data_IF_828913430866
#
_entry.id   IF_828913430866
#
_cell.length_a   1.000
_cell.length_b   1.000
_cell.length_c   1.000
_cell.angle_alpha   90.00
_cell.angle_beta   90.00
_cell.angle_gamma   90.00
#
_symmetry.space_group_name_H-M   'P 1'
#
loop_
_entity.id
_entity.type
_entity.pdbx_description
1 polymer ?
#
# COMPACT_ATOMS: atom_id res chain seq x y z
N UNK A 1 -4.67 21.99 8.37
CA UNK A 1 -5.96 21.80 7.18
C UNK A 1 -7.23 22.21 7.61
N UNK A 2 -8.06 22.95 7.39
CA UNK A 2 -8.77 23.41 7.73
C UNK A 2 -9.80 22.52 6.91
N UNK A 3 -11.03 21.70 7.61
CA UNK A 3 -12.08 20.95 7.27
C UNK A 3 -13.09 21.66 6.35
N UNK A 4 -12.87 21.59 4.81
CA UNK A 4 -13.21 22.33 3.63
C UNK A 4 -14.63 22.64 3.34
N UNK A 5 -15.43 21.91 4.53
CA UNK A 5 -16.89 21.31 4.22
C UNK A 5 -17.18 20.42 2.56
N UNK A 6 -16.21 19.63 2.36
CA UNK A 6 -16.21 18.90 1.47
C UNK A 6 -16.64 17.79 1.96
N UNK A 7 -17.97 16.79 2.08
CA UNK A 7 -18.39 15.81 2.41
C UNK A 7 -18.03 14.73 3.04
N UNK A 8 -17.65 14.65 4.27
CA UNK A 8 -17.48 13.57 5.60
C UNK A 8 -17.00 12.24 4.28
N UNK A 9 -16.13 11.82 4.92
CA UNK A 9 -16.11 10.70 4.15
C UNK A 9 -16.56 9.35 4.48
N UNK A 10 -17.44 8.24 3.76
CA UNK A 10 -18.14 7.58 3.99
C UNK A 10 -17.39 6.54 5.22
N UNK A 11 -18.26 6.08 6.46
CA UNK A 11 -18.16 5.91 7.34
C UNK A 11 -17.59 4.36 7.07
N UNK A 12 -16.16 4.04 8.10
CA UNK A 12 -15.27 2.74 7.32
C UNK A 12 -16.54 1.54 7.69
N UNK A 13 -16.72 0.66 6.72
CA UNK A 13 -17.41 -0.88 6.97
C UNK A 13 -16.77 -1.61 7.12
N UNK A 14 -15.51 -1.89 6.32
CA UNK A 14 -14.64 -2.75 6.35
C UNK A 14 -13.12 -2.44 6.58
N UNK A 15 -12.29 -3.20 7.61
CA UNK A 15 -11.02 -3.12 7.67
C UNK A 15 -10.50 -4.57 6.89
N UNK A 16 -9.17 -4.15 6.44
CA UNK A 16 -8.38 -5.50 5.40
C UNK A 16 -6.93 -5.25 6.07
N UNK A 17 -6.07 -6.17 6.16
CA UNK A 17 -4.85 -6.04 6.27
C UNK A 17 -4.33 -5.88 4.62
N UNK A 18 -3.14 -4.76 4.84
CA UNK A 18 -2.58 -4.30 3.47
C UNK A 18 -1.57 -5.58 2.95
N UNK A 19 -1.49 -6.54 2.99
CA UNK A 19 -1.10 -7.59 2.41
C UNK A 19 -1.46 -9.04 2.38
N UNK A 20 -1.77 -9.60 1.69
CA UNK A 20 -2.29 -11.19 1.59
C UNK A 20 -1.27 -12.11 2.07
N UNK A 21 -2.01 -13.15 2.60
CA UNK A 21 -0.79 -14.34 2.74
C UNK A 21 -0.43 -15.21 1.45
N UNK A 22 0.75 -15.15 1.73
CA UNK A 22 1.81 -15.65 -0.05
C UNK A 22 1.28 -16.95 0.12
N UNK A 23 1.20 -17.77 -1.07
CA UNK A 23 0.42 -18.95 -1.00
C UNK A 23 1.50 -19.80 -0.68
N UNK A 24 1.35 -21.05 -0.31
CA UNK A 24 2.19 -21.92 0.70
C UNK A 24 3.20 -22.88 -0.74
N UNK A 25 4.42 -22.27 -0.30
CA UNK A 25 5.54 -23.11 -1.03
C UNK A 25 5.54 -24.83 -1.51
N UNK A 26 5.74 -25.39 -2.81
CA UNK A 26 5.59 -26.32 -3.50
C UNK A 26 4.19 -27.01 -3.99
N UNK A 27 3.10 -26.33 -4.11
CA UNK A 27 1.42 -26.43 -4.14
C UNK A 27 1.58 -25.60 -5.39
N UNK A 28 1.68 -26.31 -6.75
CA UNK A 28 1.14 -25.93 -8.30
C UNK A 28 -0.29 -24.99 -7.80
N UNK A 29 -0.38 -24.10 -8.40
CA UNK A 29 -1.35 -22.83 -8.74
C UNK A 29 -2.24 -22.36 -7.31
N UNK A 30 -1.09 -22.58 -6.39
CA UNK A 30 -1.51 -21.97 -4.86
C UNK A 30 -1.56 -20.46 -5.18
N UNK A 31 -2.74 -19.97 -4.54
CA UNK A 31 -2.67 -18.27 -5.12
C UNK A 31 -2.97 -17.92 -3.45
N UNK A 32 -2.31 -16.44 -3.13
CA UNK A 32 -2.28 -15.72 -2.05
C UNK A 32 -4.02 -15.86 -1.89
N UNK A 33 -3.62 -15.58 -0.31
CA UNK A 33 -5.37 -15.49 0.21
C UNK A 33 -5.22 -14.63 1.38
N UNK A 34 -6.46 -14.34 1.74
CA UNK A 34 -6.92 -13.22 2.62
C UNK A 34 -6.46 -13.44 3.80
N UNK A 35 -6.16 -12.65 5.03
CA UNK A 35 -5.57 -13.00 6.19
C UNK A 35 -6.65 -13.36 7.32
N UNK A 36 -7.63 -14.14 7.36
CA UNK A 36 -8.19 -14.52 9.01
C UNK A 36 -7.77 -14.93 10.18
N UNK A 37 -6.40 -15.00 10.15
CA UNK A 37 -6.20 -15.03 11.21
C UNK A 37 -4.50 -14.14 12.18
N UNK A 38 -4.51 -13.28 13.01
CA UNK A 38 -3.34 -12.06 13.00
C UNK A 38 -2.36 -12.46 13.27
N UNK A 39 -1.99 -14.14 13.74
CA UNK A 39 -0.73 -14.84 14.09
C UNK A 39 0.12 -14.65 12.81
N UNK A 40 -0.80 -15.03 11.53
CA UNK A 40 0.22 -14.77 10.16
C UNK A 40 1.11 -13.44 9.82
N UNK A 41 0.62 -11.98 10.31
CA UNK A 41 0.60 -11.17 10.70
C UNK A 41 1.82 -10.48 11.58
N UNK A 42 1.74 -11.12 13.56
CA UNK A 42 2.66 -11.00 14.49
C UNK A 42 3.84 -12.08 13.77
N UNK A 43 3.76 -13.11 13.32
CA UNK A 43 5.08 -13.72 12.10
C UNK A 43 5.86 -13.40 10.90
N UNK A 44 4.87 -12.69 10.21
CA UNK A 44 5.87 -11.57 9.58
C UNK A 44 6.03 -10.42 10.07
N UNK A 45 6.10 -9.92 11.01
CA UNK A 45 6.33 -8.96 11.75
C UNK A 45 7.43 -9.01 12.30
N UNK A 46 7.35 -10.17 12.94
CA UNK A 46 8.44 -10.69 13.63
C UNK A 46 9.91 -11.16 12.90
N UNK A 47 9.60 -10.92 11.76
CA UNK A 47 10.73 -10.76 10.75
C UNK A 47 11.55 -9.62 10.01
N UNK A 48 10.95 -8.55 10.68
CA UNK A 48 11.14 -7.08 10.10
C UNK A 48 12.52 -7.13 10.30
N UNK A 49 13.36 -6.69 9.69
CA UNK A 49 14.72 -6.02 9.70
C UNK A 49 14.83 -4.76 10.00
N UNK A 50 13.96 -3.88 9.98
CA UNK A 50 14.23 -2.34 10.99
C UNK A 50 13.59 -2.37 12.07
N UNK A 51 13.25 -3.92 12.63
CA UNK A 51 12.42 -3.37 13.87
C UNK A 51 11.23 -4.21 14.14
N UNK A 52 10.66 -4.55 15.40
CA UNK A 52 9.77 -5.04 15.89
C UNK A 52 8.25 -4.33 16.66
N UNK A 53 7.38 -4.02 15.79
CA UNK A 53 6.44 -2.75 15.79
C UNK A 53 6.03 -3.18 17.32
N UNK A 54 6.15 -2.42 18.16
CA UNK A 54 6.50 -0.80 17.62
C UNK A 54 7.81 -0.16 18.56
N UNK A 55 8.90 -0.73 18.55
CA UNK A 55 10.11 -0.65 18.42
C UNK A 55 11.30 -0.46 17.34
N UNK A 56 11.35 0.46 16.57
CA UNK A 56 12.25 0.33 15.55
C UNK A 56 14.37 -0.47 16.17
N UNK A 57 14.90 -0.76 14.85
CA UNK A 57 15.85 -1.13 15.22
C UNK A 57 17.22 -0.58 16.01
N UNK A 58 17.02 0.01 16.33
CA UNK A 58 17.57 1.47 16.98
C UNK A 58 17.02 1.46 18.45
N UNK A 59 16.12 0.63 18.92
CA UNK A 59 15.46 0.45 19.95
C UNK A 59 14.40 1.15 20.77
N UNK A 60 14.31 2.59 19.51
CA UNK A 60 13.12 3.80 19.57
C UNK A 60 11.93 3.35 19.66
N UNK A 61 10.84 3.92 20.41
CA UNK A 61 9.46 3.48 19.99
C UNK A 61 9.45 4.40 18.62
N UNK A 62 8.62 3.72 17.88
CA UNK A 62 8.12 4.10 16.37
C UNK A 62 7.05 3.75 15.96
N UNK A 63 5.60 4.81 15.99
CA UNK A 63 4.66 4.26 15.39
C UNK A 63 4.29 3.86 14.28
N UNK A 64 5.22 3.96 13.28
CA UNK A 64 4.86 2.54 12.25
C UNK A 64 5.15 1.09 11.48
N UNK A 65 4.34 0.65 11.23
CA UNK A 65 4.68 -0.96 10.40
C UNK A 65 5.65 -0.80 9.49
N UNK A 66 6.83 -1.74 9.82
CA UNK A 66 7.88 -2.08 8.60
C UNK A 66 7.07 -3.24 7.59
N UNK A 67 7.04 -3.30 6.77
CA UNK A 67 6.88 -4.36 5.52
C UNK A 67 8.41 -4.30 4.74
N UNK A 68 9.05 -5.08 4.83
CA UNK A 68 10.37 -5.14 3.63
C UNK A 68 10.66 -6.57 3.64
N UNK A 69 11.74 -6.89 2.72
CA UNK A 69 11.63 -8.32 2.41
C UNK A 69 11.65 -9.59 3.35
N UNK A 70 12.13 -9.13 4.16
CA UNK A 70 11.51 -10.73 5.22
C UNK A 70 10.48 -11.26 5.67
N UNK A 71 9.26 -9.77 5.92
CA UNK A 71 8.09 -9.64 6.07
C UNK A 71 7.41 -10.77 4.75
N UNK A 72 8.21 -10.25 3.60
CA UNK A 72 7.76 -10.43 2.32
C UNK A 72 7.76 -12.33 2.23
N UNK A 73 8.41 -12.91 3.37
CA UNK A 73 7.89 -14.19 3.11
C UNK A 73 7.43 -14.76 3.62
N UNK A 74 6.23 -14.43 4.36
CA UNK A 74 5.32 -14.91 4.90
C UNK A 74 3.77 -13.43 4.01
N UNK A 75 3.91 -12.56 3.58
CA UNK A 75 3.62 -11.83 2.77
C UNK A 75 3.46 -11.71 1.55
N UNK A 76 2.16 -11.60 0.59
CA UNK A 76 2.30 -11.64 -0.93
C UNK A 76 2.44 -10.14 -0.86
N UNK A 77 3.43 -9.62 -0.81
CA UNK A 77 4.21 -8.28 -1.30
C UNK A 77 4.19 -7.59 -2.69
N UNK A 78 4.20 -8.70 -3.78
CA UNK A 78 4.80 -8.99 -5.23
C UNK A 78 3.39 -8.49 -5.69
N UNK A 79 2.01 -8.50 -5.44
CA UNK A 79 0.83 -7.64 -5.67
C UNK A 79 0.52 -6.04 -4.95
N UNK A 80 1.63 -5.38 -4.30
CA UNK A 80 1.65 -4.21 -3.66
C UNK A 80 0.91 -4.20 -2.69
N UNK A 81 1.33 -3.01 -1.81
CA UNK A 81 0.02 -3.08 -0.54
C UNK A 81 -1.33 -1.86 -0.51
N UNK A 82 -2.12 -2.78 -0.41
CA UNK A 82 -3.41 -2.18 -0.08
C UNK A 82 -3.98 -1.28 1.21
N UNK A 83 -5.17 -0.81 0.85
CA UNK A 83 -5.89 -0.11 1.49
C UNK A 83 -6.35 -0.58 2.80
N UNK A 84 -6.15 -0.29 4.21
CA UNK A 84 -6.55 -1.29 5.25
C UNK A 84 -7.98 -0.71 5.72
N UNK A 85 -8.55 0.37 5.15
CA UNK A 85 -10.19 0.39 5.07
C UNK A 85 -10.26 1.31 4.10
N UNK A 86 -11.81 1.45 4.00
CA UNK A 86 -12.53 2.19 3.28
C UNK A 86 -12.19 3.43 3.53
N UNK A 87 -12.13 4.74 2.76
CA UNK A 87 -12.00 5.74 2.89
C UNK A 87 -11.59 6.56 1.41
N UNK A 88 -10.97 7.80 1.35
CA UNK A 88 -10.47 8.25 0.57
C UNK A 88 -8.74 9.06 0.08
N UNK A 89 -8.31 9.14 -0.60
CA UNK A 89 -7.37 9.35 -0.79
C UNK A 89 -7.03 10.86 -1.24
N UNK A 90 -6.63 11.62 0.09
CA UNK A 90 -6.17 13.11 -0.21
C UNK A 90 -5.13 14.09 -0.29
N UNK A 91 -3.91 12.82 -0.43
CA UNK A 91 -2.61 13.42 -1.26
C UNK A 91 -1.96 12.25 -1.19
N UNK A 92 -1.17 12.50 -2.49
CA UNK A 92 -0.24 12.03 -3.08
C UNK A 92 1.26 11.67 -3.10
N UNK A 93 2.40 11.43 -3.21
CA UNK A 93 3.94 11.65 -4.28
C UNK A 93 4.26 10.89 -4.61
N UNK A 94 4.34 10.53 -5.82
CA UNK A 94 5.37 9.68 -6.30
C UNK A 94 6.49 10.82 -6.94
N UNK A 95 7.97 9.84 -7.07
CA UNK A 95 8.88 10.31 -7.40
C UNK A 95 9.25 10.04 -8.95
N UNK A 96 9.92 10.71 -9.72
CA UNK A 96 10.63 10.47 -11.32
C UNK A 96 11.52 9.31 -11.04
N UNK A 97 12.29 9.10 -10.06
CA UNK A 97 13.20 8.58 -9.03
C UNK A 97 13.59 8.68 -8.51
N UNK A 98 14.02 7.80 -7.93
CA UNK A 98 14.42 7.79 -6.29
C UNK A 98 15.57 8.70 -5.86
N UNK A 99 14.96 9.60 -5.11
CA UNK A 99 16.09 10.13 -4.17
C UNK A 99 17.33 9.57 -3.09
N UNK A 100 18.87 10.57 -3.10
CA UNK A 100 19.69 9.66 -2.41
C UNK A 100 20.27 11.02 -1.13
N UNK A 101 20.80 10.34 -0.13
CA UNK A 101 22.11 10.83 0.54
C UNK A 101 23.34 10.25 0.30
N UNK A 102 24.52 10.89 0.38
CA UNK A 102 25.83 10.24 -0.06
C UNK A 102 26.37 10.37 1.61
N UNK A 103 26.78 9.32 1.49
CA UNK A 103 28.19 8.82 2.90
C UNK A 103 29.14 8.84 2.43
N UNK A 104 30.11 8.95 3.41
CA UNK A 104 31.99 8.63 2.92
C UNK A 104 31.88 7.12 2.30
N UNK A 105 31.27 6.31 2.96
CA UNK A 105 31.10 5.19 2.10
C UNK A 105 30.42 4.52 1.02
N UNK A 106 29.55 5.40 0.64
CA UNK A 106 28.50 5.22 -0.57
C UNK A 106 27.59 5.95 -0.88
N UNK A 107 26.44 5.20 -1.47
CA UNK A 107 25.12 6.37 -2.08
C UNK A 107 24.00 5.58 -1.53
N UNK A 108 23.28 6.22 -0.91
CA UNK A 108 21.97 5.26 0.14
C UNK A 108 20.38 5.85 -0.84
N UNK A 109 19.88 5.14 -1.38
CA UNK A 109 18.31 5.65 -2.30
C UNK A 109 17.38 5.54 -1.07
N UNK A 110 16.77 6.23 -1.14
CA UNK A 110 15.55 6.45 0.13
C UNK A 110 14.20 6.77 -1.06
N UNK A 111 12.90 6.45 -0.83
CA UNK A 111 11.67 7.02 -1.46
C UNK A 111 11.17 8.09 -0.52
N UNK A 112 10.77 9.54 -0.96
CA UNK A 112 10.23 9.67 -0.75
C UNK A 112 8.32 9.81 -1.08
N UNK A 113 8.19 8.70 -1.49
CA UNK A 113 6.91 8.60 -2.00
C UNK A 113 5.87 7.99 -1.25
N UNK A 114 4.73 8.63 -1.15
CA UNK A 114 3.49 8.48 -0.18
C UNK A 114 1.85 8.53 -0.54
N UNK A 115 0.93 8.05 -0.38
CA UNK A 115 -0.16 8.00 -0.24
C UNK A 115 -1.04 8.12 1.07
N UNK A 116 -1.72 8.94 1.18
CA UNK A 116 -2.28 9.20 2.48
C UNK A 116 -4.03 9.48 2.24
N UNK A 117 -4.69 8.80 2.89
CA UNK A 117 -5.82 8.43 2.83
C UNK A 117 -6.65 8.53 4.01
N UNK A 118 -7.70 9.42 4.05
CA UNK A 118 -8.76 9.84 5.11
C UNK A 118 -9.78 8.56 5.24
N UNK A 119 -9.88 8.93 6.46
CA UNK A 119 -11.21 7.47 7.14
C UNK A 119 -11.69 8.40 7.88
N UNK A 120 -13.31 7.91 7.88
CA UNK A 120 -14.42 7.98 8.98
C UNK A 120 -14.39 6.57 10.05
N UNK A 121 -13.92 6.62 11.07
CA UNK A 121 -14.55 5.75 12.28
C UNK A 121 -15.86 6.51 12.87
N UNK A 122 -16.79 5.54 12.94
CA UNK A 122 -18.43 5.61 13.46
C UNK A 122 -18.19 4.78 14.79
N UNK A 123 -18.93 5.11 15.78
CA UNK A 123 -19.58 4.09 16.90
C UNK A 123 -20.11 3.50 16.59
N UNK A 124 -20.40 1.66 16.93
CA UNK A 124 -21.69 1.23 16.53
C UNK A 124 -22.99 1.80 17.16
N UNK A 125 -24.23 1.43 16.47
CA UNK A 125 -25.65 2.31 16.70
C UNK A 125 -25.53 2.04 18.06
N UNK A 126 -26.67 3.02 18.83
CA UNK A 126 -27.15 2.92 20.30
C UNK A 126 -28.32 1.63 20.04
N UNK A 127 -28.03 0.38 21.17
CA UNK A 127 -29.44 -0.04 21.02
C UNK A 127 -31.09 0.85 20.71
N UNK A 128 -32.11 0.36 20.12
CA UNK A 128 -32.83 0.54 19.58
C UNK A 128 -33.45 0.89 21.50
N UNK A 129 -34.31 2.22 21.85
CA UNK A 129 -35.01 2.21 23.04
C UNK A 129 -36.66 0.69 22.81
N UNK A 130 -36.44 0.05 23.58
CA UNK A 130 -37.72 -0.43 23.79
C UNK A 130 -39.00 -0.05 24.45
N UNK A 131 -39.85 0.25 23.62
CA UNK A 131 -40.94 0.75 24.10
C UNK A 131 -41.65 0.57 25.73
N UNK A 132 -41.35 1.77 26.43
CA UNK A 132 -41.42 1.12 27.90
C UNK A 132 -43.25 1.43 28.15
N UNK A 133 -43.66 -0.25 28.56
CA UNK A 133 -45.23 0.12 28.93
C UNK A 133 -45.19 1.05 30.09
N UNK A 134 -46.01 1.61 29.59
CA UNK A 134 -46.61 3.33 30.65
C UNK A 134 -47.48 2.16 30.84
N UNK A 135 -47.57 1.32 32.33
CA UNK A 135 -49.23 1.33 33.20
C UNK A 135 -48.91 2.58 34.33
N UNK A 136 -49.88 3.05 33.74
CA UNK A 136 -50.20 3.76 35.21
C UNK A 136 -49.33 4.53 36.47
N UNK A 137 -49.17 5.83 36.51
CA UNK A 137 -50.23 6.77 37.56
C UNK A 137 -50.05 8.28 37.63
N UNK A 138 -51.18 8.25 37.31
CA UNK A 138 -52.10 9.88 38.22
C UNK A 138 -51.95 10.90 37.68
N UNK A 139 -53.09 11.71 37.49
CA UNK A 139 -53.20 12.82 36.75
C UNK A 139 -52.96 14.03 38.31
N UNK A 140 -52.50 15.08 38.04
CA UNK A 140 -52.91 16.91 38.17
C UNK A 140 -52.42 17.74 37.47
N UNK A 141 -52.35 18.38 37.08
CA UNK A 141 -52.21 19.83 36.11
C UNK A 141 -52.06 20.34 35.52
N UNK A 142 -52.98 21.40 34.74
CA UNK A 142 -53.39 21.90 33.33
C UNK A 142 -51.91 22.44 31.85
N UNK A 143 -52.19 22.17 31.13
CA UNK A 143 -51.74 22.41 29.95
C UNK A 143 -51.12 24.39 30.18
N UNK A 144 -49.49 24.66 29.29
CA UNK A 144 -49.64 25.42 28.46
C UNK A 144 -49.33 24.96 26.95
N UNK A 145 -49.61 25.88 26.14
CA UNK A 145 -49.62 25.08 24.65
C UNK A 145 -48.10 24.31 23.56
N UNK A 146 -48.58 23.45 23.77
CA UNK A 146 -48.03 22.24 22.63
C UNK A 146 -47.57 23.08 21.29
N UNK A 147 -46.75 23.53 20.69
CA UNK A 147 -45.93 23.42 19.29
C UNK A 147 -45.12 22.09 19.24
N UNK A 148 -45.29 20.98 19.18
CA UNK A 148 -44.09 19.86 18.64
C UNK A 148 -43.23 20.28 17.94
N UNK A 149 -42.12 20.75 17.74
CA UNK A 149 -41.18 20.88 16.62
C UNK A 149 -40.79 19.68 16.44
N UNK A 150 -41.41 18.58 15.90
CA UNK A 150 -41.02 17.47 15.39
C UNK A 150 -39.38 17.45 14.23
N UNK A 151 -38.44 17.30 15.23
CA UNK A 151 -36.77 17.23 15.12
C UNK A 151 -37.38 15.94 14.80
N UNK A 152 -36.73 15.79 13.14
CA UNK A 152 -36.54 14.37 12.66
C UNK A 152 -34.90 14.77 12.20
N UNK A 153 -34.21 14.92 13.09
CA UNK A 153 -33.05 14.80 13.71
C UNK A 153 -32.50 13.31 14.11
N UNK A 154 -32.35 12.00 12.41
CA UNK A 154 -31.30 11.05 12.81
C UNK A 154 -30.27 11.90 13.33
N UNK A 155 -30.35 11.33 14.95
CA UNK A 155 -28.78 11.53 15.27
C UNK A 155 -27.63 10.83 14.82
N UNK A 156 -26.48 12.13 14.15
CA UNK A 156 -25.36 12.02 13.70
C UNK A 156 -24.56 10.78 14.90
N UNK A 157 -24.30 9.77 14.53
CA UNK A 157 -23.60 9.17 15.57
C UNK A 157 -21.89 9.51 15.96
N UNK A 158 -21.27 9.49 17.27
CA UNK A 158 -20.43 9.64 17.28
C UNK A 158 -18.71 9.28 16.60
N UNK A 159 -18.30 10.28 16.17
CA UNK A 159 -17.27 9.94 14.82
C UNK A 159 -15.72 10.07 15.02
N UNK A 160 -14.97 9.88 14.56
CA UNK A 160 -13.29 10.01 14.26
C UNK A 160 -12.65 9.82 12.97
N UNK A 161 -12.42 11.20 12.46
CA UNK A 161 -11.46 11.62 11.40
C UNK A 161 -10.37 10.76 11.31
N UNK A 162 -9.48 10.14 11.19
CA UNK A 162 -8.40 9.61 10.96
C UNK A 162 -7.57 9.23 9.62
N UNK A 163 -6.51 8.74 10.08
CA UNK A 163 -5.55 8.65 8.44
C UNK A 163 -4.95 7.56 8.76
N UNK A 164 -4.80 7.45 7.46
CA UNK A 164 -3.60 6.01 6.91
C UNK A 164 -2.64 6.75 6.22
N UNK A 165 -1.44 6.61 6.55
CA UNK A 165 -0.20 7.12 5.63
C UNK A 165 0.83 5.87 4.92
N UNK A 166 1.04 5.59 3.69
CA UNK A 166 1.97 4.73 3.42
C UNK A 166 3.45 5.29 2.89
N UNK A 167 4.41 4.61 3.61
CA UNK A 167 5.46 6.02 2.98
C UNK A 167 6.44 4.13 2.31
N UNK A 168 7.58 5.68 2.10
CA UNK A 168 8.50 4.39 1.05
C UNK A 168 8.16 3.84 -0.22
N UNK A 169 7.20 3.98 -1.01
CA UNK A 169 6.73 3.62 -2.05
C UNK A 169 7.27 4.02 -3.17
N UNK A 170 6.89 2.46 -4.54
CA UNK A 170 7.94 2.62 -5.49
C UNK A 170 7.40 4.22 -6.47
N UNK A 171 9.20 4.55 -6.92
CA UNK A 171 9.02 5.71 -7.68
C UNK A 171 8.48 5.04 -9.39
N UNK A 172 8.50 6.48 -10.06
CA UNK A 172 7.81 6.28 -11.72
C UNK A 172 8.79 5.08 -12.75
N UNK A 173 9.93 5.58 -12.23
CA UNK A 173 11.06 4.35 -12.92
C UNK A 173 10.79 3.22 -12.42
N UNK A 174 10.54 2.57 -11.42
CA UNK A 174 10.05 1.29 -10.53
C UNK A 174 8.98 0.76 -11.42
N UNK A 175 7.62 1.58 -11.48
CA UNK A 175 6.91 1.46 -12.43
C UNK A 175 6.77 1.26 -13.70
N UNK A 176 7.47 2.02 -14.59
CA UNK A 176 8.43 1.73 -15.73
C UNK A 176 8.31 0.39 -15.80
N UNK A 177 9.29 0.09 -15.13
CA UNK A 177 9.87 -1.42 -15.26
C UNK A 177 8.72 -2.52 -14.89
N UNK A 178 8.09 -2.31 -13.78
CA UNK A 178 6.91 -3.33 -13.77
C UNK A 178 6.30 -4.05 -14.84
N UNK A 179 5.94 -5.34 -14.54
CA UNK A 179 5.13 -6.20 -15.72
C UNK A 179 3.65 -5.11 -15.90
N UNK A 180 3.50 -5.36 -17.07
CA UNK A 180 2.40 -4.38 -17.82
C UNK A 180 1.33 -4.89 -17.57
N UNK A 181 1.16 -5.78 -16.84
CA UNK A 181 -0.40 -6.60 -16.30
C UNK A 181 -0.53 -6.10 -14.86
N UNK A 182 0.56 -5.50 -13.92
CA UNK A 182 0.79 -4.99 -12.71
C UNK A 182 -0.43 -3.49 -12.73
N UNK A 183 -1.71 -3.90 -12.20
CA UNK A 183 -2.40 -2.33 -11.56
C UNK A 183 -1.70 -0.95 -11.53
N UNK A 184 -2.38 0.33 -11.71
CA UNK A 184 -2.19 1.40 -10.79
C UNK A 184 -2.86 1.66 -10.20
N UNK A 185 -2.16 2.47 -9.05
CA UNK A 185 -3.26 2.82 -7.94
C UNK A 185 -4.47 3.66 -8.87
N UNK A 186 -5.91 3.48 -8.70
CA UNK A 186 -6.79 3.81 -9.16
C UNK A 186 -6.84 5.20 -8.88
N UNK A 187 -6.30 6.05 -8.18
CA UNK A 187 -6.62 7.61 -7.27
C UNK A 187 -5.19 8.31 -8.41
N UNK A 188 -4.72 7.72 -9.50
CA UNK A 188 -3.80 8.22 -10.47
C UNK A 188 -4.69 9.26 -11.46
N UNK A 189 -5.72 8.41 -11.96
CA UNK A 189 -6.39 8.96 -12.69
C UNK A 189 -6.97 7.59 -13.94
N UNK A 190 -7.37 8.54 -15.05
CA UNK A 190 -7.45 8.07 -15.91
C UNK A 190 -6.01 7.03 -16.46
N UNK A 191 -6.22 6.13 -17.27
CA UNK A 191 -5.62 5.05 -17.71
C UNK A 191 -4.77 5.73 -19.15
N UNK A 192 -3.57 5.83 -19.05
CA UNK A 192 -3.11 5.78 -20.89
C UNK A 192 -2.78 5.09 -21.22
N UNK A 193 -2.84 5.21 -22.56
CA UNK A 193 -2.28 4.13 -23.37
C UNK A 193 -1.65 4.74 -24.54
N UNK A 194 -0.29 3.51 -24.60
CA UNK A 194 0.97 3.82 -25.70
C UNK A 194 0.72 3.82 -26.77
N UNK A 195 1.33 4.21 -28.01
CA UNK A 195 1.26 4.23 -29.69
C UNK A 195 2.14 2.96 -29.68
N UNK A 196 2.04 2.12 -29.50
CA UNK A 196 3.39 0.95 -29.60
C UNK A 196 3.51 -0.35 -31.10
N UNK A 197 4.39 -1.14 -30.64
CA UNK A 197 4.78 -1.84 -31.84
C UNK A 197 3.89 -2.50 -32.34
N UNK A 198 2.73 -2.95 -32.11
CA UNK A 198 1.52 -3.16 -33.22
C UNK A 198 0.94 -2.40 -33.83
N UNK A 199 1.25 -0.95 -34.08
CA UNK A 199 1.07 0.45 -34.73
C UNK A 199 1.70 0.23 -35.80
N UNK A 200 1.13 -0.11 -37.28
CA UNK A 200 2.32 -0.46 -38.71
C UNK A 200 1.67 0.71 -39.61
N UNK A 201 0.66 1.79 -39.04
CA UNK A 201 0.33 2.96 -40.54
C UNK A 201 1.73 3.64 -40.59
N UNK A 202 2.13 4.00 -41.58
CA UNK A 202 2.38 4.56 -42.28
C UNK A 202 2.62 4.91 -43.91
N UNK A 203 1.35 4.74 -44.63
CA UNK A 203 0.88 4.54 -45.71
C UNK A 203 0.38 6.23 -46.06
N UNK A 204 1.76 7.11 -46.54
CA UNK A 204 1.39 8.83 -46.74
C UNK A 204 0.43 8.50 -47.77
N UNK A 205 0.10 7.66 -48.95
CA UNK A 205 -0.98 8.03 -50.02
C UNK A 205 -2.09 8.20 -49.44
N UNK A 206 -2.73 7.49 -48.55
CA UNK A 206 -3.90 7.00 -47.81
C UNK A 206 -4.53 8.29 -46.69
N UNK A 207 -2.96 8.60 -46.21
CA UNK A 207 -3.40 9.86 -44.76
C UNK A 207 -2.09 10.92 -44.92
N UNK A 208 -2.48 11.66 -45.84
CA UNK A 208 -2.26 12.95 -45.85
C UNK A 208 -1.07 13.72 -44.56
N UNK A 209 -1.36 13.21 -43.43
CA UNK A 209 -1.11 13.95 -41.97
C UNK A 209 -0.01 13.02 -41.82
N UNK A 210 0.74 11.89 -41.91
CA UNK A 210 1.66 11.13 -41.67
C UNK A 210 3.05 11.81 -41.72
N UNK A 211 3.68 12.74 -41.49
CA UNK A 211 5.62 13.05 -41.60
C UNK A 211 5.98 12.05 -42.71
N UNK A 212 6.90 13.09 -43.19
CA UNK A 212 8.16 11.96 -43.75
C UNK A 212 8.72 11.63 -42.87
N UNK A 213 8.93 10.48 -42.83
CA UNK A 213 10.57 9.99 -41.59
C UNK A 213 10.12 9.84 -40.41
N UNK A 214 8.74 9.63 -40.15
CA UNK A 214 8.30 9.55 -38.96
C UNK A 214 7.74 8.30 -38.54
N UNK A 215 8.19 7.15 -39.28
CA UNK A 215 8.32 5.60 -39.21
C UNK A 215 6.47 5.18 -38.81
N UNK A 216 6.94 4.20 -38.18
CA UNK A 216 4.82 3.92 -38.27
C UNK A 216 4.30 4.16 -36.92
N UNK A 217 3.52 4.17 -37.02
CA UNK A 217 2.31 4.92 -35.71
C UNK A 217 0.83 4.10 -36.04
N UNK A 218 -0.28 4.95 -35.69
CA UNK A 218 -1.64 4.79 -35.77
C UNK A 218 -2.62 6.26 -36.15
N UNK A 219 -3.13 5.16 -37.42
CA UNK A 219 -3.83 6.89 -38.29
C UNK A 219 -5.19 7.53 -36.95
N UNK A 220 -5.30 8.81 -37.10
CA UNK A 220 -6.43 9.43 -36.56
C UNK A 220 -7.51 9.69 -36.97
N UNK A 221 -8.82 9.92 -36.34
CA UNK A 221 -9.86 9.96 -37.43
C UNK A 221 -10.77 10.80 -36.67
N UNK A 222 -11.88 11.38 -37.51
CA UNK A 222 -13.02 11.90 -37.54
C UNK A 222 -13.97 10.89 -36.76
N UNK A 223 -14.86 11.49 -36.19
CA UNK A 223 -16.54 10.70 -35.87
C UNK A 223 -17.02 10.11 -37.08
N UNK A 224 -16.93 10.41 -38.18
CA UNK A 224 -17.68 10.37 -39.58
C UNK A 224 -16.42 8.81 -39.73
N UNK A 225 -15.43 9.33 -39.80
CA UNK A 225 -14.52 7.76 -39.58
C UNK A 225 -13.55 8.44 -41.06
N UNK A 226 -13.27 9.23 -41.32
CA UNK A 226 -12.31 9.97 -42.08
C UNK A 226 -10.74 10.00 -41.47
N UNK A 227 -10.05 10.15 -42.69
CA UNK A 227 -8.74 10.43 -42.14
C UNK A 227 -8.47 12.23 -41.53
N UNK A 228 -8.28 12.46 -39.93
CA UNK A 228 -7.54 13.68 -39.51
C UNK A 228 -6.50 14.00 -38.61
N UNK A 229 -5.13 12.47 -38.69
CA UNK A 229 -4.47 12.99 -37.92
C UNK A 229 -3.46 11.70 -38.11
N UNK A 230 -2.30 12.02 -37.69
CA UNK A 230 -1.30 10.64 -37.52
C UNK A 230 -0.70 10.56 -35.82
N UNK A 231 -0.68 9.68 -35.26
CA UNK A 231 0.49 9.58 -33.96
C UNK A 231 1.46 8.54 -33.89
N UNK A 232 2.69 8.55 -34.41
CA UNK A 232 3.71 8.06 -34.29
C UNK A 232 3.85 7.03 -33.13
N UNK A 233 4.47 5.63 -33.18
CA UNK A 233 4.73 4.87 -32.25
C UNK A 233 5.86 5.52 -30.96
N UNK A 234 5.53 5.65 -29.53
CA UNK A 234 5.97 5.86 -29.02
C UNK A 234 4.93 7.48 -27.46
N UNK A 235 4.01 7.74 -28.76
CA UNK A 235 3.00 8.51 -28.47
C UNK A 235 1.92 8.18 -27.00
N UNK A 236 1.51 8.72 -26.22
CA UNK A 236 1.05 8.58 -25.21
C UNK A 236 -0.49 9.38 -24.78
N UNK A 237 -1.88 8.63 -24.55
CA UNK A 237 -2.95 9.12 -25.39
C UNK A 237 -3.98 9.07 -24.12
N UNK A 238 -4.78 9.80 -23.42
CA UNK A 238 -5.77 9.46 -22.61
C UNK A 238 -7.08 9.60 -24.00
N UNK A 239 -7.85 8.40 -23.55
CA UNK A 239 -8.95 8.02 -24.10
C UNK A 239 -10.35 8.29 -23.26
N UNK A 240 -11.36 9.19 -23.98
CA UNK A 240 -12.86 9.24 -23.55
C UNK A 240 -13.86 8.05 -24.24
N UNK A 241 -14.86 8.39 -24.47
CA UNK A 241 -15.79 7.61 -24.50
C UNK A 241 -15.80 6.97 -26.24
N UNK A 242 -16.32 5.33 -26.52
CA UNK A 242 -16.20 5.00 -27.57
C UNK A 242 -17.33 6.03 -28.51
N UNK A 243 -16.81 5.99 -30.04
CA UNK A 243 -17.44 6.69 -30.94
C UNK A 243 -18.97 5.67 -31.18
N UNK A 244 -20.02 6.50 -30.73
CA UNK A 244 -21.49 6.01 -30.96
C UNK A 244 -21.65 5.25 -33.07
N UNK A 245 -21.09 6.11 -33.67
CA UNK A 245 -20.92 5.22 -34.64
C UNK A 245 -20.07 4.58 -35.55
N UNK A 246 -19.02 4.42 -34.71
CA UNK A 246 -18.07 3.27 -34.98
C UNK A 246 -17.23 2.46 -34.08
N UNK A 247 -17.77 1.06 -34.01
CA UNK A 247 -17.14 0.53 -32.73
C UNK A 247 -15.82 0.34 -32.43
N UNK A 248 -14.98 0.27 -31.42
CA UNK A 248 -13.26 -0.16 -31.95
C UNK A 248 -12.78 1.37 -31.45
N UNK A 249 -13.57 2.87 -31.60
CA UNK A 249 -12.53 4.09 -32.01
C UNK A 249 -12.62 4.39 -30.95
N UNK A 250 -12.03 5.35 -30.01
CA UNK A 250 -12.21 6.31 -28.61
C UNK A 250 -11.65 7.46 -29.17
N UNK A 251 -12.77 8.76 -28.34
CA UNK A 251 -12.39 10.10 -28.15
C UNK A 251 -10.80 10.25 -27.87
N UNK A 252 -9.80 10.71 -28.28
CA UNK A 252 -8.77 11.17 -27.83
C UNK A 252 -9.08 12.76 -26.90
N UNK A 253 -9.03 12.00 -25.58
CA UNK A 253 -8.92 13.71 -24.42
C UNK A 253 -7.72 14.58 -24.48
N UNK A 254 -6.52 13.38 -24.48
CA UNK A 254 -5.63 14.37 -23.72
C UNK A 254 -3.84 13.73 -24.91
N UNK A 255 -3.20 14.52 -25.11
CA UNK A 255 -1.91 13.82 -25.78
C UNK A 255 -0.90 14.02 -24.28
N UNK A 256 -0.77 12.51 -24.00
CA UNK A 256 -0.14 12.72 -22.81
C UNK A 256 1.87 12.78 -22.63
N UNK A 257 2.26 12.41 -23.59
CA UNK A 257 3.47 12.82 -24.37
C UNK A 257 3.87 12.37 -25.59
N UNK A 258 4.79 12.98 -26.78
CA UNK A 258 4.71 13.03 -27.64
C UNK A 258 4.71 13.53 -28.65
N UNK A 259 4.72 13.78 -29.77
CA UNK A 259 4.47 14.56 -30.37
C UNK A 259 2.95 13.88 -31.79
N UNK A 260 2.00 14.50 -31.91
CA UNK A 260 0.87 13.90 -32.90
C UNK A 260 0.73 14.83 -34.12
N UNK A 261 0.23 14.54 -35.54
CA UNK A 261 -0.19 15.59 -36.44
C UNK A 261 -1.44 15.42 -37.17
N UNK A 262 -2.40 17.03 -36.68
CA UNK A 262 -1.42 17.66 -36.43
C UNK A 262 -1.40 18.02 -34.89
N UNK A 263 -0.75 19.16 -34.93
CA UNK A 263 -0.13 18.93 -32.99
C UNK A 263 -1.51 18.82 -31.62
N UNK A 264 -2.39 19.44 -32.59
CA UNK A 264 -3.90 19.18 -31.48
C UNK A 264 -4.89 18.43 -32.49
N UNK A 265 -5.16 17.04 -31.45
CA UNK A 265 -5.87 15.82 -32.05
C UNK A 265 -6.87 15.92 -31.25
N UNK A 266 -6.97 17.01 -30.06
CA UNK A 266 -7.90 16.05 -28.70
C UNK A 266 -9.75 16.41 -29.55
N UNK A 267 -10.16 15.53 -29.31
CA UNK A 267 -11.75 15.14 -29.95
C UNK A 267 -11.63 14.12 -31.45
N UNK A 268 -10.23 13.94 -31.81
CA UNK A 268 -10.63 12.96 -32.81
C UNK A 268 -10.35 11.63 -32.03
N UNK A 269 -10.37 10.53 -33.18
CA UNK A 269 -10.84 9.37 -32.72
C UNK A 269 -9.70 8.65 -32.90
N UNK A 270 -9.19 7.62 -32.09
CA UNK A 270 -7.81 6.61 -32.27
C UNK A 270 -8.81 4.48 -32.24
N UNK A 271 -8.31 4.32 -33.17
CA UNK A 271 -8.75 2.65 -32.73
C UNK A 271 -7.87 2.25 -31.59
N UNK A 272 -8.80 1.73 -30.65
CA UNK A 272 -8.30 0.65 -29.67
C UNK A 272 -8.02 -0.08 -29.41
N UNK A 273 -9.10 -0.88 -30.65
CA UNK A 273 -9.26 -2.83 -31.00
C UNK A 273 -10.53 -2.71 -31.25
N UNK A 274 -10.66 -4.17 -31.12
CA UNK A 274 -12.32 -4.94 -31.17
C UNK A 274 -11.54 -6.60 -30.79
N UNK A 275 -12.73 -7.21 -30.55
CA UNK A 275 -12.49 -8.58 -30.11
C UNK A 275 -12.27 -9.03 -31.24
N UNK A 276 -12.44 -8.79 -32.04
CA UNK A 276 -11.57 -9.86 -33.68
C UNK A 276 -10.22 -8.96 -34.63
N UNK A 277 -9.50 -8.00 -33.85
CA UNK A 277 -8.57 -6.96 -34.53
C UNK A 277 -7.33 -6.47 -33.65
N UNK A 278 -6.29 -7.04 -33.34
CA UNK A 278 -4.65 -6.36 -32.34
C UNK A 278 -4.97 -5.19 -32.96
N UNK A 279 -4.85 -4.28 -31.73
CA UNK A 279 -4.44 -3.17 -31.18
C UNK A 279 -3.06 -2.55 -31.19
N UNK A 280 -3.16 -1.37 -32.08
CA UNK A 280 -1.47 -0.57 -32.25
C UNK A 280 -1.82 0.47 -30.84
N UNK A 281 -2.39 0.16 -30.01
CA UNK A 281 -2.28 0.61 -28.63
C UNK A 281 -2.01 -0.51 -27.52
N UNK A 282 -1.46 0.33 -26.44
CA UNK A 282 -0.76 -0.91 -25.55
C UNK A 282 -1.77 0.49 -24.55
N UNK A 283 -2.02 -0.82 -23.25
CA UNK A 283 -2.41 0.07 -21.96
C UNK A 283 -0.77 0.28 -21.37
N UNK A 284 -1.20 1.24 -20.74
CA UNK A 284 0.11 2.21 -20.17
C UNK A 284 -0.20 2.20 -18.96
N UNK A 285 -1.57 2.45 -18.46
CA UNK A 285 -2.01 2.50 -16.91
C UNK A 285 -2.16 3.88 -16.84
N UNK A 286 -2.50 4.36 -15.61
CA UNK A 286 -2.41 5.86 -14.99
C UNK A 286 -1.08 6.25 -14.84
N UNK A 287 -0.61 7.57 -15.11
CA UNK A 287 0.39 8.46 -15.27
C UNK A 287 0.31 9.41 -14.07
N UNK A 288 1.25 9.30 -12.89
CA UNK A 288 0.78 10.01 -11.40
C UNK A 288 1.68 12.04 -12.10
N UNK A 289 0.89 12.42 -11.92
CA UNK A 289 1.90 13.81 -11.26
C UNK A 289 3.54 13.58 -10.03
N UNK A 290 4.01 14.12 -10.48
CA UNK A 290 5.78 13.62 -10.06
C UNK A 290 6.42 14.82 -9.68
N UNK A 291 7.16 14.42 -8.65
CA UNK A 291 8.36 15.12 -7.98
C UNK A 291 7.59 16.58 -7.12
N UNK A 292 6.05 16.47 -6.65
CA UNK A 292 5.37 17.20 -6.04
C UNK A 292 4.55 16.34 -5.40
N UNK A 293 4.40 16.96 -3.94
CA UNK A 293 3.10 16.60 -3.12
C UNK A 293 1.87 17.18 -3.97
N UNK A 294 1.50 16.26 -4.35
CA UNK A 294 -0.28 16.48 -5.27
C UNK A 294 -1.43 15.84 -4.00
N UNK A 295 -2.01 17.45 -3.65
CA UNK A 295 -2.96 17.30 -2.71
C UNK A 295 -4.48 17.14 -3.88
N UNK A 296 -5.26 16.21 -3.55
CA UNK A 296 -5.89 16.25 -4.73
C UNK A 296 -6.93 16.99 -4.30
N UNK A 297 -7.32 18.16 -5.17
CA UNK A 297 -8.71 19.26 -5.00
C UNK A 297 -9.77 18.37 -4.66
N UNK A 298 -10.26 17.40 -5.44
CA UNK A 298 -11.51 16.39 -5.49
C UNK A 298 -10.66 14.89 -4.63
N UNK A 299 -10.93 14.40 -3.29
CA UNK A 299 -10.31 13.49 -2.82
C UNK A 299 -11.12 12.05 -3.88
N UNK A 300 -10.51 11.44 -3.75
CA UNK A 300 -11.22 9.96 -4.21
C UNK A 300 -11.10 8.81 -3.88
N UNK A 301 -12.60 8.16 -3.75
CA UNK A 301 -12.41 6.91 -2.90
C UNK A 301 -11.54 6.02 -3.04
N UNK A 302 -11.38 5.22 -2.20
CA UNK A 302 -10.58 3.85 -2.19
C UNK A 302 -11.63 3.23 -1.09
N UNK A 303 -11.54 2.02 -1.59
CA UNK A 303 -11.99 0.30 -0.92
C UNK A 303 -10.84 0.08 -0.14
N UNK A 304 -11.26 -0.51 1.26
CA UNK A 304 -10.37 -1.52 1.67
C UNK A 304 -9.82 -3.04 1.15
N UNK A 305 -9.04 -3.07 1.08
CA UNK A 305 -8.12 -4.10 -0.24
C UNK A 305 -7.70 -3.85 -1.47
N UNK A 306 -7.85 -2.40 -1.80
CA UNK A 306 -7.32 -1.59 -2.98
C UNK A 306 -6.06 -1.30 -3.21
N UNK A 307 -5.69 -1.20 -4.25
CA UNK A 307 -4.04 -1.33 -4.53
C UNK A 307 -3.36 0.47 -3.71
N UNK A 308 -2.47 0.62 -2.91
CA UNK A 308 -2.64 1.73 -2.71
C UNK A 308 -0.78 2.36 -3.70
N UNK A 309 -0.14 1.21 -3.95
CA UNK A 309 1.06 0.92 -4.34
C UNK A 309 2.02 -0.27 -4.18
N UNK A 310 3.36 0.26 -4.68
CA UNK A 310 3.90 -1.02 -4.10
C UNK A 310 5.39 -0.62 -3.33
N UNK A 311 5.89 -1.44 -2.81
CA UNK A 311 7.45 -1.24 -2.34
C UNK A 311 8.27 -0.38 -2.59
N UNK A 312 8.53 0.51 -2.42
CA UNK A 312 9.90 1.49 -2.44
C UNK A 312 11.40 0.85 -2.38
N UNK A 313 12.20 2.15 -2.24
CA UNK A 313 13.70 1.97 -1.95
C UNK A 313 13.92 2.53 -0.29
N UNK A 314 14.79 1.83 0.54
CA UNK A 314 14.91 2.78 1.93
C UNK A 314 16.39 2.08 2.14
N UNK A 315 17.37 2.57 1.72
CA UNK A 315 18.68 2.30 2.35
C UNK A 315 19.23 3.04 3.80
N UNK A 316 19.62 2.33 4.24
CA UNK A 316 20.21 3.34 5.62
C UNK A 316 22.02 3.23 5.41
N UNK A 317 22.42 3.78 6.14
CA UNK A 317 23.63 4.22 6.25
C UNK A 317 25.16 2.01 6.22
N UNK A 318 24.06 1.92 6.72
CA UNK A 318 25.18 0.39 7.03
C UNK A 318 24.94 0.07 5.56
N UNK A 319 23.92 -0.38 4.82
CA UNK A 319 23.86 -0.76 3.41
C UNK A 319 24.55 0.06 2.54
N UNK A 320 25.34 1.14 2.76
CA UNK A 320 26.27 1.56 2.02
C UNK A 320 27.68 0.87 1.60
N UNK A 321 28.09 0.37 3.07
CA UNK A 321 29.08 -0.55 3.14
C UNK A 321 29.37 -1.26 1.86
N UNK A 322 30.42 -1.20 1.05
CA UNK A 322 30.59 -2.10 -0.17
C UNK A 322 30.81 -3.25 -0.02
N UNK A 323 30.63 -4.03 1.16
CA UNK A 323 30.22 -5.47 1.85
C UNK A 323 28.56 -5.74 2.55
N UNK A 324 27.96 -4.84 2.46
CA UNK A 324 26.64 -5.33 2.95
C UNK A 324 26.19 -5.91 1.37
N UNK A 325 25.84 -7.31 1.69
CA UNK A 325 24.99 -7.64 0.89
C UNK A 325 23.62 -7.89 0.29
N UNK A 326 22.94 -6.74 0.92
CA UNK A 326 21.23 -6.32 0.85
C UNK A 326 20.97 -5.30 -0.14
N UNK A 327 21.53 -5.15 -1.45
CA UNK A 327 20.79 -4.35 -2.10
C UNK A 327 20.09 -5.27 -4.03
N UNK A 328 18.77 -4.70 -3.89
CA UNK A 328 17.99 -3.93 -3.33
C UNK A 328 17.57 -3.50 -2.07
N UNK A 329 17.05 -2.83 -1.27
CA UNK A 329 16.00 -2.94 0.10
C UNK A 329 15.00 -2.33 -0.07
N UNK A 330 13.30 -3.47 -0.73
CA UNK A 330 12.56 -2.61 -0.48
C UNK A 330 11.84 -2.89 0.98
N UNK A 331 11.21 -1.50 0.80
CA UNK A 331 10.66 -1.17 1.94
C UNK A 331 9.73 -0.99 1.92
N UNK A 332 7.73 -0.82 2.96
CA UNK A 332 6.89 0.41 3.00
C UNK A 332 6.89 0.33 4.43
N UNK A 333 6.23 1.21 4.73
CA UNK A 333 5.76 1.84 6.06
C UNK A 333 4.60 2.10 6.05
N UNK A 334 3.30 2.08 7.04
CA UNK A 334 1.98 2.24 7.43
C UNK A 334 2.38 3.04 8.74
N UNK A 335 1.85 4.15 8.62
CA UNK A 335 1.45 5.02 9.99
C UNK A 335 -0.12 5.06 10.21
N UNK A 336 -0.53 5.56 11.19
CA UNK A 336 -2.11 5.80 11.52
C UNK A 336 -2.08 6.97 12.30
N UNK A 337 -2.72 7.93 12.29
CA UNK A 337 -2.94 8.95 13.07
C UNK A 337 -4.34 9.73 12.98
N UNK A 338 -4.44 10.89 13.78
CA UNK A 338 -5.38 11.65 13.53
C UNK A 338 -5.35 13.15 14.51
N UNK A 339 -5.96 14.29 13.75
CA UNK A 339 -5.64 15.23 14.09
C UNK A 339 -7.15 15.84 15.12
N UNK A 340 -7.87 14.38 15.52
CA UNK A 340 -9.73 15.12 15.97
C UNK A 340 -8.87 14.22 17.54
N UNK A 341 -10.53 15.01 18.08
CA UNK A 341 -10.00 14.48 20.08
C UNK A 341 -10.39 13.03 19.80
N UNK A 342 -9.17 12.46 19.85
CA UNK A 342 -9.36 10.86 20.26
C UNK A 342 -9.06 10.59 21.83
N UNK A 343 -9.22 11.73 22.86
CA UNK A 343 -9.47 11.27 24.15
C UNK A 343 -10.93 10.91 24.20
N UNK A 344 -11.62 12.46 23.57
CA UNK A 344 -13.21 12.48 23.82
C UNK A 344 -13.59 11.46 22.83
N UNK A 345 -13.24 11.43 22.17
CA UNK A 345 -14.04 9.94 21.02
C UNK A 345 -13.72 8.31 22.00
N UNK A 346 -12.79 8.22 22.93
CA UNK A 346 -12.59 6.98 23.68
C UNK A 346 -13.47 6.78 24.43
N UNK A 347 -13.96 8.08 24.68
CA UNK A 347 -14.75 8.28 26.13
C UNK A 347 -15.77 8.23 26.38
N UNK A 348 -16.37 8.64 24.53
CA UNK A 348 -17.56 8.39 23.66
C UNK A 348 -17.93 6.79 23.58
N UNK A 349 -16.86 5.86 23.11
CA UNK A 349 -16.79 4.69 22.51
C UNK A 349 -16.84 3.79 24.36
N UNK A 350 -16.41 4.65 25.22
CA UNK A 350 -16.22 3.61 26.61
C UNK A 350 -17.96 3.80 26.63
N UNK A 351 -18.87 5.21 27.26
CA UNK A 351 -20.06 5.00 27.37
C UNK A 351 -21.00 4.11 26.28
N UNK A 352 -20.75 4.10 25.08
CA UNK A 352 -21.58 3.42 23.92
C UNK A 352 -20.97 2.01 24.79
N UNK A 353 -20.13 1.60 25.01
CA UNK A 353 -19.88 0.16 25.03
C UNK A 353 -20.32 -0.65 26.20
N UNK A 354 -21.20 0.43 27.58
CA UNK A 354 -22.16 0.24 28.52
C UNK A 354 -23.17 -0.24 27.87
N UNK A 355 -23.72 0.31 26.65
CA UNK A 355 -25.00 0.10 26.35
C UNK A 355 -25.12 -1.54 25.11
N UNK A 356 -23.86 -1.39 25.02
CA UNK A 356 -23.95 -2.78 23.93
C UNK A 356 -24.15 -4.11 25.06
N UNK A 357 -24.83 -5.39 23.76
CA UNK A 357 -24.72 -6.40 24.41
C UNK A 357 -23.20 -6.99 24.45
N UNK A 358 -23.05 -8.24 25.43
CA UNK A 358 -21.78 -8.80 25.58
C UNK A 358 -20.94 -9.50 24.08
N UNK A 359 -21.73 -10.23 23.56
CA UNK A 359 -21.38 -10.33 22.62
C UNK A 359 -20.41 -9.03 21.26
N UNK A 360 -21.17 -8.19 21.19
CA UNK A 360 -20.67 -7.18 20.51
C UNK A 360 -18.91 -6.33 21.00
N UNK A 361 -18.89 -6.84 22.61
CA UNK A 361 -17.17 -6.22 22.88
C UNK A 361 -16.25 -7.35 22.52
N UNK A 362 -16.73 -8.28 22.32
CA UNK A 362 -15.83 -9.61 22.27
C UNK A 362 -14.55 -8.94 20.72
N UNK A 363 -13.72 -8.31 21.40
CA UNK A 363 -12.45 -7.72 20.10
C UNK A 363 -10.99 -9.45 20.42
N UNK A 364 -11.51 -9.86 21.02
CA UNK A 364 -10.20 -11.10 21.23
C UNK A 364 -11.10 -12.56 21.62
N UNK A 365 -11.02 -13.07 21.08
CA UNK A 365 -11.50 -14.61 21.18
C UNK A 365 -10.17 -15.31 21.50
N UNK A 366 -10.49 -15.79 22.94
CA UNK A 366 -9.22 -16.73 23.23
C UNK A 366 -9.90 -17.83 23.85
N UNK A 367 -9.69 -18.83 23.05
CA UNK A 367 -10.35 -20.28 22.81
C UNK A 367 -10.16 -20.67 24.69
N UNK A 368 -11.11 -21.61 24.91
CA UNK A 368 -11.61 -22.58 26.48
C UNK A 368 -10.24 -23.23 26.45
N UNK A 369 -9.24 -22.83 27.36
CA UNK A 369 -8.51 -23.85 27.62
C UNK A 369 -6.85 -23.42 26.99
N UNK A 370 -6.90 -21.99 26.18
CA UNK A 370 -5.62 -21.64 25.91
C UNK A 370 -4.79 -21.01 27.11
N UNK A 371 -3.27 -21.56 27.24
CA UNK A 371 -2.43 -21.45 28.36
C UNK A 371 -1.37 -19.98 27.49
N UNK A 372 -1.57 -19.49 28.53
CA UNK A 372 -0.42 -18.58 28.16
C UNK A 372 0.89 -19.15 28.10
N UNK A 373 1.73 -18.73 27.10
CA UNK A 373 3.13 -19.11 26.69
C UNK A 373 3.63 -17.97 27.14
N UNK A 374 4.00 -18.17 28.92
CA UNK A 374 5.17 -17.49 29.18
C UNK A 374 6.52 -18.01 28.76
N UNK A 375 7.88 -17.56 28.30
CA UNK A 375 9.11 -17.77 27.97
C UNK A 375 9.37 -18.32 29.48
N UNK A 376 9.92 -19.66 29.22
CA UNK A 376 10.62 -20.75 30.00
C UNK A 376 11.65 -19.26 30.91
N UNK A 377 12.14 -19.21 31.87
CA UNK A 377 12.56 -18.41 33.19
C UNK A 377 13.80 -19.45 32.51
N UNK A 378 14.89 -18.69 31.70
CA UNK A 378 16.28 -19.17 31.59
C UNK A 378 17.06 -19.72 32.22
N UNK A 379 17.13 -20.55 32.49
CA UNK A 379 18.17 -21.73 33.12
C UNK A 379 19.81 -21.04 33.36
N UNK A 380 19.81 -20.51 32.96
CA UNK A 380 21.23 -19.72 32.40
C UNK A 380 21.13 -18.27 31.69
N UNK A 381 22.41 -17.34 32.52
CA UNK A 381 22.54 -16.03 31.94
C UNK A 381 24.23 -16.26 31.20
N UNK A 382 23.98 -15.96 30.01
CA UNK A 382 25.28 -15.28 29.39
C UNK A 382 25.41 -13.54 29.50
N UNK A 383 26.29 -13.79 29.84
CA UNK A 383 27.16 -12.37 30.44
C UNK A 383 27.93 -12.02 29.11
N UNK A 384 27.92 -10.29 29.06
CA UNK A 384 29.23 -9.80 27.99
C UNK A 384 30.33 -10.35 27.76
N UNK A 385 30.69 -11.23 29.06
CA UNK A 385 32.40 -11.32 29.36
C UNK A 385 31.93 -12.89 28.72
N UNK A 386 31.43 -13.31 28.38
CA UNK A 386 30.86 -15.02 27.50
C UNK A 386 30.93 -14.52 26.36
N UNK A 387 31.34 -15.63 25.63
CA UNK A 387 31.60 -16.06 24.17
C UNK A 387 30.62 -16.76 23.88
N UNK A 388 29.86 -17.13 22.76
CA UNK A 388 29.04 -18.55 22.68
C UNK A 388 29.00 -18.81 21.50
N UNK A 389 29.46 -20.61 21.51
CA UNK A 389 29.94 -21.01 19.90
C UNK A 389 29.09 -22.15 19.41
N UNK A 390 28.63 -22.06 18.83
CA UNK A 390 27.45 -23.22 18.27
C UNK A 390 28.28 -24.68 18.18
N UNK A 391 28.00 -25.45 18.62
CA UNK A 391 27.85 -27.17 18.62
C UNK A 391 27.26 -27.78 18.09
N UNK A 392 27.38 -28.21 16.89
CA UNK A 392 26.45 -28.97 16.02
C UNK A 392 25.69 -28.38 15.16
N UNK A 393 24.97 -29.22 14.55
CA UNK A 393 24.21 -29.53 13.12
C UNK A 393 22.61 -28.84 13.50
N UNK A 394 21.92 -27.70 13.42
CA UNK A 394 21.04 -27.72 14.12
C UNK A 394 19.37 -28.49 13.48
N UNK A 395 19.39 -28.99 15.27
CA UNK A 395 18.16 -30.13 14.84
C UNK A 395 16.52 -29.15 14.75
N UNK A 396 16.17 -29.54 12.99
CA UNK A 396 14.71 -29.00 12.79
C UNK A 396 13.84 -30.08 13.04
N UNK A 397 13.16 -29.81 13.91
CA UNK A 397 11.95 -28.51 13.83
C UNK A 397 12.25 -27.51 14.25
N UNK A 398 12.51 -27.74 15.55
CA UNK A 398 12.75 -26.86 17.21
C UNK A 398 13.24 -25.46 17.13
N UNK A 399 13.97 -25.09 16.23
CA UNK A 399 14.06 -23.93 15.71
C UNK A 399 15.73 -23.67 17.17
N UNK A 400 16.08 -24.53 17.56
CA UNK A 400 17.30 -24.62 18.68
C UNK A 400 18.52 -25.30 18.40
N UNK A 401 19.52 -24.67 18.47
CA UNK A 401 20.67 -24.86 18.14
C UNK A 401 21.55 -25.09 19.61
N UNK A 402 22.59 -26.20 19.55
CA UNK A 402 23.10 -26.53 20.86
C UNK A 402 24.93 -25.30 20.72
N UNK A 403 24.45 -24.88 22.04
CA UNK A 403 26.48 -24.05 21.71
C UNK A 403 26.90 -24.18 22.94
N UNK A 404 28.13 -24.05 23.14
CA UNK A 404 29.11 -23.62 23.91
C UNK A 404 29.45 -22.61 24.23
N UNK A 405 29.36 -22.55 25.75
CA UNK A 405 29.91 -21.41 26.44
C UNK A 405 31.40 -21.68 26.14
N UNK A 406 31.81 -19.96 26.26
CA UNK A 406 33.52 -19.98 26.21
C UNK A 406 33.94 -18.35 26.47
N UNK A 407 34.99 -18.53 26.47
CA UNK A 407 35.93 -17.16 27.25
C UNK A 407 36.13 -16.47 25.58
N UNK A 408 35.93 -14.98 25.44
CA UNK A 408 36.62 -14.28 24.89
C UNK A 408 37.55 -13.98 25.17
N UNK A 409 39.04 -14.53 24.14
CA UNK A 409 40.31 -14.40 24.42
C UNK A 409 40.99 -13.40 23.35
N UNK A 410 41.28 -12.20 23.32
CA UNK A 410 42.00 -11.54 22.63
C UNK A 410 43.88 -12.00 22.57
N UNK A 411 43.96 -12.64 21.69
CA UNK A 411 45.45 -12.83 20.71
C UNK A 411 45.73 -12.31 19.67
N UNK A 412 47.08 -12.18 19.68
CA UNK A 412 47.71 -11.42 19.04
C UNK A 412 48.23 -12.64 17.39
N UNK A 413 48.15 -12.12 16.04
CA UNK A 413 48.25 -12.93 15.42
C UNK A 413 49.32 -13.64 15.17
N UNK A 414 50.35 -12.98 15.60
CA UNK A 414 51.55 -14.05 15.66
C UNK A 414 51.93 -15.21 16.38
N UNK A 415 50.76 -14.97 17.80
CA UNK A 415 50.83 -16.13 18.54
C UNK A 415 50.06 -17.07 18.34
N UNK A 416 49.10 -17.11 17.58
CA UNK A 416 48.43 -17.99 16.79
C UNK A 416 49.31 -18.95 15.36
N UNK A 417 48.88 -19.87 15.64
CA UNK A 417 49.45 -20.85 15.06
C UNK A 417 48.96 -20.87 13.35
N UNK A 418 49.04 -21.39 12.54
CA UNK A 418 48.21 -21.79 10.43
C UNK A 418 46.93 -21.95 11.25
N UNK A 419 46.07 -21.58 10.52
CA UNK A 419 44.60 -21.59 10.84
C UNK A 419 43.56 -22.90 10.13
N UNK A 420 43.70 -23.50 11.21
CA UNK A 420 42.97 -25.54 10.16
C UNK A 420 41.70 -24.78 9.50
N UNK A 421 41.03 -24.67 8.59
CA UNK A 421 40.10 -24.73 7.73
C UNK A 421 39.13 -25.95 7.98
N UNK A 422 40.02 -26.91 8.41
CA UNK A 422 38.94 -28.45 8.37
C UNK A 422 37.95 -28.20 9.93
N UNK A 423 38.95 -27.38 11.10
CA UNK A 423 38.16 -27.48 12.63
C UNK A 423 37.99 -26.24 12.68
N UNK A 424 37.48 -25.22 11.72
CA UNK A 424 37.83 -23.89 11.73
C UNK A 424 38.33 -22.90 12.89
N UNK A 425 39.45 -23.27 13.36
CA UNK A 425 40.71 -22.79 14.26
C UNK A 425 42.01 -22.76 14.39
N UNK A 426 42.80 -22.33 15.55
CA UNK A 426 44.06 -22.01 15.38
C UNK A 426 44.04 -22.75 16.58
N UNK A 427 45.86 -24.13 15.99
CA UNK A 427 46.53 -24.67 17.05
C UNK A 427 46.35 -23.59 18.50
N UNK A 428 45.99 -23.56 19.40
CA UNK A 428 46.33 -22.72 20.87
C UNK A 428 47.52 -22.87 21.29
#
# INVERSE_FOLDING_TARGET
MADNGKKTPTKIGKLAYPFQKKAEQGTPDAKPTNVDDARVYFQALSNASDGFYPIGANGQWHGGIHFDAQTGATLQQEDGVCCIGEGEVVAYQVESQYSSVEYSTGKALYSRGFTLVRHRLELPPAPAAKPQDQKDQDKTAPAPDSTPQKTDQKTEEPSLIFYSVYLHLLDWAGYQKLDAKKPRPGYWGDATYLVGDKAVDQDRTKNAFIPEGSGPGINLRTAENQYAGFAPRGVKLKLGDENPKKKGYFKITEVVSGTTYPDDVTGTYVFKGSPKSKEGLTLAGAEPTKDTVHVLSEPKPIKAGELIGYLGQYERYIDTNPMASARPRPLAQLDVFTADDIKGFIAKSHERAKQLDAKQKVLLKVDKGAKLALPTKADQQITAQDAVVAVGTPKAPSGWIQVRKGTLEIAERSTLGAFDPATNSYPG
#
